data_IF_648398249154
#
_entry.id   IF_648398249154
#
_cell.length_a   1.000
_cell.length_b   1.000
_cell.length_c   1.000
_cell.angle_alpha   90.00
_cell.angle_beta   90.00
_cell.angle_gamma   90.00
#
_symmetry.space_group_name_H-M   'P 1'
#
loop_
_entity.id
_entity.type
_entity.pdbx_description
1 polymer ?
#
# COMPACT_ATOMS: atom_id res chain seq x y z
N UNK A 1 63.18 33.56 23.80
CA UNK A 1 63.90 34.48 23.30
C UNK A 1 62.36 35.04 21.79
N UNK A 2 62.30 36.08 22.17
CA UNK A 2 62.56 37.24 20.71
C UNK A 2 62.54 36.87 19.33
N UNK A 3 61.91 37.46 18.92
CA UNK A 3 61.26 38.94 18.80
C UNK A 3 60.70 38.92 17.17
N UNK A 4 59.68 39.77 17.34
CA UNK A 4 59.04 40.95 16.24
C UNK A 4 60.24 41.21 15.19
N UNK A 5 59.31 41.34 13.79
CA UNK A 5 59.56 42.67 13.47
C UNK A 5 58.38 42.85 12.27
N UNK A 6 57.07 42.95 12.44
CA UNK A 6 56.47 44.77 12.30
C UNK A 6 57.33 45.50 11.39
N UNK A 7 56.35 45.92 10.49
CA UNK A 7 56.18 46.77 10.38
C UNK A 7 55.05 47.29 9.52
N UNK A 8 53.94 48.43 9.48
CA UNK A 8 53.35 49.26 9.43
C UNK A 8 52.57 49.33 8.49
N UNK A 9 50.98 48.98 7.95
CA UNK A 9 50.29 50.20 8.35
C UNK A 9 50.39 51.79 7.63
N UNK A 10 49.67 52.55 7.00
CA UNK A 10 47.94 52.96 7.08
C UNK A 10 47.19 53.63 5.83
N UNK A 11 46.44 54.28 6.54
CA UNK A 11 45.09 54.76 5.93
C UNK A 11 43.98 54.92 5.12
N UNK A 12 42.74 54.84 5.67
CA UNK A 12 41.29 55.13 5.49
C UNK A 12 41.22 55.97 4.42
N UNK A 13 40.08 56.59 3.68
CA UNK A 13 39.00 57.37 3.92
C UNK A 13 37.69 56.56 3.77
N UNK A 14 36.95 56.54 4.01
CA UNK A 14 35.25 57.08 4.34
C UNK A 14 34.26 57.20 3.39
N UNK A 15 33.10 57.73 3.24
CA UNK A 15 32.61 57.91 5.26
C UNK A 15 30.74 57.30 5.13
N UNK A 16 30.21 57.17 6.21
CA UNK A 16 29.10 57.76 6.10
C UNK A 16 27.85 57.21 5.50
N UNK A 17 26.32 56.95 6.00
CA UNK A 17 24.88 56.99 5.46
C UNK A 17 24.48 56.26 4.49
N UNK A 18 23.38 55.70 4.59
CA UNK A 18 22.19 56.06 5.38
C UNK A 18 21.31 55.20 5.18
N UNK A 19 20.47 54.39 6.10
CA UNK A 19 18.88 54.13 6.10
C UNK A 19 18.41 53.37 5.68
N UNK A 20 18.25 52.04 6.63
CA UNK A 20 16.71 51.26 6.24
C UNK A 20 15.68 51.63 5.76
N UNK A 21 15.66 50.86 4.51
CA UNK A 21 13.93 51.15 3.69
C UNK A 21 13.36 49.76 4.39
N UNK A 22 12.49 49.29 4.78
CA UNK A 22 11.47 48.44 4.98
C UNK A 22 11.15 47.67 4.21
N UNK A 23 10.92 46.93 4.88
CA UNK A 23 9.96 45.61 4.88
C UNK A 23 9.98 45.10 2.84
N UNK A 24 10.23 44.13 2.56
CA UNK A 24 9.72 43.42 2.03
C UNK A 24 10.27 41.45 2.55
N UNK A 25 9.15 41.62 3.51
CA UNK A 25 8.73 39.92 3.98
C UNK A 25 8.85 39.05 3.05
N UNK A 26 10.20 38.35 3.50
CA UNK A 26 10.24 36.66 2.54
C UNK A 26 8.90 36.71 2.40
N UNK A 27 8.56 35.81 1.32
CA UNK A 27 7.52 35.10 1.00
C UNK A 27 7.91 33.56 1.73
N UNK A 28 7.37 33.03 2.52
CA UNK A 28 8.10 31.93 3.51
C UNK A 28 6.54 31.48 2.93
N UNK A 29 6.11 30.35 1.80
CA UNK A 29 5.26 29.92 1.28
C UNK A 29 4.77 28.91 2.89
N UNK A 30 3.80 29.15 3.16
CA UNK A 30 3.14 28.21 4.47
C UNK A 30 2.90 27.29 3.57
N UNK A 31 3.57 26.07 4.56
CA UNK A 31 3.67 24.72 3.75
C UNK A 31 2.71 24.33 4.11
N UNK A 32 1.10 24.22 3.25
CA UNK A 32 0.12 23.60 3.51
C UNK A 32 -0.17 22.54 4.30
N UNK A 33 -0.34 22.50 5.56
CA UNK A 33 -0.47 21.04 6.27
C UNK A 33 -1.79 20.52 5.30
N UNK A 34 -1.43 19.43 4.96
CA UNK A 34 -1.75 18.55 3.87
C UNK A 34 -2.93 17.99 4.99
N UNK A 35 -4.12 18.36 5.25
CA UNK A 35 -5.66 17.76 5.56
C UNK A 35 -6.51 17.07 4.67
N UNK A 36 -5.41 15.82 4.80
CA UNK A 36 -6.54 14.59 4.05
C UNK A 36 -7.54 14.17 5.19
N UNK A 37 -8.76 14.67 4.71
CA UNK A 37 -9.60 14.13 5.63
C UNK A 37 -10.24 13.17 4.82
N UNK A 38 -9.45 11.68 4.67
CA UNK A 38 -9.93 10.56 4.93
C UNK A 38 -10.90 10.10 5.30
N UNK A 39 -12.10 10.43 5.16
CA UNK A 39 -13.40 10.38 4.85
C UNK A 39 -13.73 8.97 3.83
N UNK A 40 -12.69 8.24 3.64
CA UNK A 40 -13.33 7.16 2.89
C UNK A 40 -14.11 6.19 3.25
N UNK A 41 -15.22 6.46 2.67
CA UNK A 41 -16.40 5.24 2.70
C UNK A 41 -15.69 3.56 2.78
N UNK A 42 -16.24 2.81 3.97
CA UNK A 42 -15.66 2.06 3.94
C UNK A 42 -15.79 1.25 2.32
N UNK A 43 -14.25 0.65 1.86
CA UNK A 43 -13.96 -0.28 0.96
C UNK A 43 -14.81 -1.33 1.13
N UNK A 44 -16.10 -1.25 0.47
CA UNK A 44 -16.53 -2.37 0.11
C UNK A 44 -15.96 -3.21 -1.12
N UNK A 45 -15.07 -3.89 -0.90
CA UNK A 45 -14.54 -4.17 -1.79
C UNK A 45 -15.14 -4.97 -3.43
N UNK A 46 -15.95 -4.90 -4.10
CA UNK A 46 -16.70 -5.51 -4.80
C UNK A 46 -15.54 -6.90 -5.28
N UNK A 47 -16.33 -8.06 -4.94
CA UNK A 47 -15.54 -9.11 -4.66
C UNK A 47 -14.60 -9.47 -5.67
N UNK A 48 -13.28 -9.08 -5.69
CA UNK A 48 -12.38 -9.48 -5.86
C UNK A 48 -11.67 -9.14 -7.30
N UNK A 49 -11.55 -8.13 -7.79
CA UNK A 49 -10.72 -7.87 -9.34
C UNK A 49 -9.64 -8.35 -9.11
N UNK A 50 -8.89 -9.20 -8.28
CA UNK A 50 -7.68 -9.88 -8.21
C UNK A 50 -7.83 -11.52 -7.85
N UNK A 51 -6.87 -12.17 -8.89
CA UNK A 51 -6.96 -13.70 -8.68
C UNK A 51 -6.52 -14.10 -7.47
N UNK A 52 -7.13 -13.90 -6.38
CA UNK A 52 -6.84 -14.20 -4.75
C UNK A 52 -8.43 -15.09 -4.86
N UNK A 53 -8.08 -16.00 -3.51
CA UNK A 53 -9.42 -16.32 -2.56
C UNK A 53 -9.66 -15.54 -1.47
N UNK A 54 -11.07 -15.26 -1.29
CA UNK A 54 -10.88 -14.14 -0.28
C UNK A 54 -11.34 -15.16 1.17
N UNK A 55 -11.32 -16.58 1.46
CA UNK A 55 -11.44 -17.24 2.74
C UNK A 55 -9.58 -17.49 2.85
N UNK A 56 -8.96 -17.79 2.08
CA UNK A 56 -7.65 -18.54 2.35
C UNK A 56 -6.72 -17.60 1.88
N UNK A 57 -7.13 -16.41 0.89
CA UNK A 57 -5.60 -15.64 0.73
C UNK A 57 -4.76 -15.73 -0.06
N UNK A 58 -5.30 -17.78 -0.91
CA UNK A 58 -4.37 -17.88 -1.97
C UNK A 58 -4.09 -17.13 -3.29
N UNK A 59 -2.70 -16.90 -3.31
CA UNK A 59 -2.16 -16.15 -4.50
C UNK A 59 -1.42 -16.22 -5.65
N UNK A 60 -1.26 -16.42 -6.62
CA UNK A 60 -0.71 -16.48 -8.01
C UNK A 60 0.49 -17.06 -7.07
N UNK A 61 1.27 -17.87 -7.69
CA UNK A 61 2.77 -18.24 -7.68
C UNK A 61 3.54 -17.82 -8.92
N UNK A 62 4.88 -17.46 -8.74
CA UNK A 62 5.46 -17.47 -9.77
C UNK A 62 6.21 -18.11 -9.90
N UNK A 63 6.71 -19.34 -10.87
CA UNK A 63 7.29 -20.66 -11.32
C UNK A 63 7.85 -20.07 -12.11
N UNK A 64 8.63 -20.83 -12.92
CA UNK A 64 9.80 -21.26 -14.13
C UNK A 64 8.83 -22.58 -14.71
N UNK A 65 8.97 -22.75 -16.17
CA UNK A 65 8.88 -23.39 -16.79
C UNK A 65 9.83 -24.09 -17.52
N UNK A 66 10.67 -24.88 -17.14
CA UNK A 66 11.57 -25.69 -17.72
C UNK A 66 11.96 -26.51 -18.91
N UNK A 67 12.68 -26.67 -19.79
CA UNK A 67 13.18 -26.89 -21.72
C UNK A 67 13.47 -28.43 -20.88
N UNK A 68 13.33 -29.41 -21.61
CA UNK A 68 14.21 -30.27 -21.55
C UNK A 68 15.57 -29.88 -21.91
N UNK A 69 16.33 -28.69 -22.89
CA UNK A 69 17.53 -28.23 -22.64
C UNK A 69 17.44 -27.30 -21.08
N UNK A 70 16.56 -27.59 -20.15
CA UNK A 70 16.94 -26.62 -19.03
C UNK A 70 16.88 -25.16 -18.95
N UNK A 71 16.54 -24.35 -20.14
CA UNK A 71 15.91 -23.06 -20.43
C UNK A 71 14.81 -22.73 -19.65
N UNK A 72 14.73 -21.45 -18.95
CA UNK A 72 14.11 -21.21 -17.92
C UNK A 72 13.20 -19.96 -18.50
N UNK A 73 11.67 -20.46 -18.41
CA UNK A 73 10.80 -19.10 -19.15
C UNK A 73 9.80 -18.91 -17.56
N UNK A 74 9.83 -18.13 -17.20
CA UNK A 74 8.61 -17.35 -16.40
C UNK A 74 7.77 -17.53 -16.45
N UNK A 75 6.87 -18.20 -15.53
CA UNK A 75 5.13 -18.17 -15.67
C UNK A 75 4.34 -18.21 -14.74
N UNK A 76 3.41 -17.67 -14.30
CA UNK A 76 2.44 -17.70 -13.68
C UNK A 76 1.39 -19.20 -13.16
N UNK A 77 2.10 -19.72 -11.63
CA UNK A 77 0.50 -20.70 -11.60
C UNK A 77 -0.73 -19.66 -11.26
N UNK A 78 -1.62 -20.27 -11.61
CA UNK A 78 -2.49 -19.70 -10.84
C UNK A 78 -3.34 -20.29 -10.30
N UNK A 79 -4.00 -19.91 -9.26
CA UNK A 79 -5.21 -20.05 -7.91
C UNK A 79 -6.02 -20.98 -8.89
N UNK A 80 -6.29 -22.40 -8.72
CA UNK A 80 -8.07 -22.74 -9.06
C UNK A 80 -9.16 -22.48 -8.44
N UNK A 81 -9.46 -21.05 -8.82
CA UNK A 81 -10.52 -20.52 -8.34
C UNK A 81 -12.03 -21.51 -9.24
N UNK A 82 -12.89 -21.48 -8.99
CA UNK A 82 -14.61 -21.93 -9.30
C UNK A 82 -15.18 -20.99 -8.73
N UNK A 83 -16.50 -20.68 -9.43
CA UNK A 83 -17.70 -20.54 -9.15
C UNK A 83 -18.75 -21.68 -8.28
N UNK A 84 -19.00 -21.42 -7.44
CA UNK A 84 -19.71 -22.61 -6.95
C UNK A 84 -20.23 -22.06 -5.95
N UNK A 85 -22.03 -22.77 -6.01
CA UNK A 85 -23.16 -22.58 -4.95
C UNK A 85 -22.92 -23.13 -3.80
N UNK A 86 -23.01 -22.43 -2.35
CA UNK A 86 -22.68 -23.29 -1.04
C UNK A 86 -23.84 -23.17 -0.58
N UNK A 87 -24.16 -23.96 0.01
CA UNK A 87 -25.65 -24.14 1.19
C UNK A 87 -25.12 -23.09 2.53
N UNK A 88 -26.08 -22.28 2.72
CA UNK A 88 -26.26 -21.79 4.54
C UNK A 88 -26.83 -21.71 4.76
N UNK A 89 -26.88 -22.36 6.10
CA UNK A 89 -28.07 -22.71 7.11
C UNK A 89 -28.95 -21.79 7.98
N UNK A 90 -27.97 -20.70 8.74
CA UNK A 90 -28.88 -19.73 9.25
C UNK A 90 -29.54 -18.37 8.13
N UNK A 91 -29.04 -18.64 6.74
CA UNK A 91 -29.54 -17.83 5.52
C UNK A 91 -30.86 -18.69 4.70
N UNK A 92 -30.19 -20.08 5.07
CA UNK A 92 -31.63 -20.42 4.36
C UNK A 92 -31.39 -20.50 2.67
N UNK A 93 -30.59 -20.17 2.51
CA UNK A 93 -30.20 -20.28 0.47
C UNK A 93 -28.89 -20.65 0.77
N UNK A 94 -28.63 -20.38 -0.67
CA UNK A 94 -27.46 -20.90 -1.36
C UNK A 94 -26.65 -19.59 -2.20
N UNK A 95 -25.72 -19.23 -1.58
CA UNK A 95 -24.43 -18.30 -1.67
C UNK A 95 -23.76 -18.40 -2.95
N UNK A 96 -23.37 -17.67 -4.17
CA UNK A 96 -22.35 -17.54 -4.88
C UNK A 96 -21.25 -16.89 -4.84
N UNK A 97 -19.94 -18.28 -4.58
CA UNK A 97 -18.63 -18.01 -4.18
C UNK A 97 -17.85 -17.93 -5.29
N UNK A 98 -16.94 -16.98 -5.17
CA UNK A 98 -15.41 -17.52 -5.87
C UNK A 98 -14.54 -18.18 -4.98
N UNK A 99 -14.19 -19.49 -4.99
CA UNK A 99 -13.57 -20.16 -3.93
C UNK A 99 -12.15 -20.66 -4.71
N UNK A 100 -11.48 -21.33 -3.95
CA UNK A 100 -10.41 -22.21 -4.39
C UNK A 100 -11.18 -23.43 -3.58
N UNK A 101 -10.15 -24.41 -4.70
CA UNK A 101 -10.85 -26.20 -4.26
C UNK A 101 -10.22 -26.45 -2.49
N UNK A 102 -9.47 -25.71 -2.15
CA UNK A 102 -9.19 -26.21 -0.90
C UNK A 102 -9.69 -25.18 0.18
N UNK A 103 -10.10 -23.74 -0.55
CA UNK A 103 -11.37 -23.32 0.65
C UNK A 103 -12.71 -24.12 0.57
N UNK A 104 -13.13 -24.82 -0.49
CA UNK A 104 -14.35 -25.96 -0.22
C UNK A 104 -13.71 -27.00 0.17
N UNK A 105 -13.19 -27.47 0.53
CA UNK A 105 -12.52 -28.58 1.76
C UNK A 105 -12.31 -28.05 2.71
N UNK A 106 -12.21 -26.88 3.19
CA UNK A 106 -12.30 -26.21 4.60
C UNK A 106 -13.62 -25.97 4.66
N UNK A 107 -14.24 -25.42 4.04
CA UNK A 107 -16.26 -24.72 4.40
C UNK A 107 -16.56 -26.42 4.57
N UNK A 108 -16.31 -27.46 4.16
CA UNK A 108 -17.24 -28.97 4.23
C UNK A 108 -16.70 -29.49 5.33
N UNK A 109 -15.21 -29.17 6.32
CA UNK A 109 -14.82 -29.29 7.74
C UNK A 109 -15.32 -28.55 8.64
N UNK A 110 -15.43 -27.45 8.73
CA UNK A 110 -15.37 -26.65 9.50
C UNK A 110 -16.76 -25.66 9.89
N UNK A 111 -17.73 -25.96 8.58
CA UNK A 111 -18.88 -24.91 8.58
C UNK A 111 -18.32 -23.36 7.38
N UNK A 112 -18.91 -23.22 7.04
CA UNK A 112 -19.28 -21.82 6.21
C UNK A 112 -19.22 -20.36 7.43
N UNK A 113 -20.02 -20.82 8.75
CA UNK A 113 -19.62 -19.97 9.62
C UNK A 113 -18.32 -19.52 10.01
N UNK A 114 -17.91 -20.44 10.39
CA UNK A 114 -16.18 -20.32 10.79
C UNK A 114 -15.17 -19.41 10.13
N UNK A 115 -15.65 -20.24 8.52
CA UNK A 115 -14.51 -19.64 7.41
C UNK A 115 -14.71 -18.74 7.39
N UNK A 116 -16.00 -17.92 7.35
CA UNK A 116 -16.41 -16.59 6.76
C UNK A 116 -16.07 -15.72 7.83
N UNK A 117 -15.39 -15.81 8.91
CA UNK A 117 -14.67 -14.83 10.18
C UNK A 117 -13.20 -14.30 9.98
N UNK A 118 -13.04 -14.26 8.41
CA UNK A 118 -11.54 -13.84 7.83
C UNK A 118 -12.41 -12.63 7.41
N UNK A 119 -13.25 -12.03 7.34
CA UNK A 119 -13.82 -10.67 7.33
C UNK A 119 -14.71 -10.80 5.93
N UNK A 120 -15.45 -11.67 5.57
CA UNK A 120 -16.39 -11.24 5.14
C UNK A 120 -17.90 -11.43 5.19
N UNK A 121 -18.80 -10.35 5.14
CA UNK A 121 -20.11 -10.98 5.34
C UNK A 121 -20.83 -11.36 4.25
N UNK A 122 -22.00 -12.70 5.08
CA UNK A 122 -22.11 -13.74 3.88
C UNK A 122 -23.86 -13.25 3.31
N UNK A 123 -24.08 -12.01 4.32
CA UNK A 123 -25.88 -11.30 3.88
C UNK A 123 -25.61 -10.41 2.70
N UNK A 124 -24.11 -9.93 2.37
CA UNK A 124 -24.04 -8.86 1.02
C UNK A 124 -23.73 -9.68 -0.27
N UNK A 125 -23.98 -11.34 -0.37
CA UNK A 125 -23.36 -12.05 -1.48
C UNK A 125 -24.35 -13.00 -2.11
#
# INVERSE_FOLDING_TARGET
MKLEKELQDPAKPNPCQALNFMNHTKLTTPKRPKSISTSSPPALQPIVACRICPFTGKKSNRGNEISFSAHKTKKLQFVNLQYKRVWWEAGKHFIKLRSSTKALKTIDKNGIDAVAKVGIDLHKL
#
